data_IF_424643576898
#
_entry.id   IF_424643576898
#
_cell.length_a   1.000
_cell.length_b   1.000
_cell.length_c   1.000
_cell.angle_alpha   90.00
_cell.angle_beta   90.00
_cell.angle_gamma   90.00
#
_symmetry.space_group_name_H-M   'P 1'
#
loop_
_entity.id
_entity.type
_entity.pdbx_description
1 polymer ?
#
# COMPACT_ATOMS: atom_id res chain seq x y z
N UNK A 1 -60.00 -2.94 8.82
CA UNK A 1 -59.15 -2.18 8.19
C UNK A 1 -58.45 -1.27 7.94
N UNK A 2 -57.47 -1.54 9.10
CA UNK A 2 -56.30 -0.99 9.27
C UNK A 2 -54.91 -1.15 9.50
N UNK A 3 -54.79 -2.14 9.10
CA UNK A 3 -53.76 -3.49 8.43
C UNK A 3 -53.38 -3.66 6.84
N UNK A 4 -54.33 -3.08 6.07
CA UNK A 4 -53.99 -3.24 4.32
C UNK A 4 -53.22 -1.93 4.06
N UNK A 5 -53.02 -1.02 4.84
CA UNK A 5 -52.72 0.21 4.33
C UNK A 5 -50.88 0.35 4.73
N UNK A 6 -50.51 -0.76 5.55
CA UNK A 6 -49.14 -0.54 6.37
C UNK A 6 -48.09 -1.44 5.19
N UNK A 7 -48.87 -2.50 4.17
CA UNK A 7 -48.36 -3.43 3.48
C UNK A 7 -48.13 -3.10 2.24
N UNK A 8 -48.84 -1.48 1.76
CA UNK A 8 -49.22 -1.25 0.51
C UNK A 8 -47.90 -0.24 -0.11
N UNK A 9 -47.03 0.24 0.99
CA UNK A 9 -45.80 0.88 0.80
C UNK A 9 -44.42 0.09 1.12
N UNK A 10 -44.32 -0.90 1.50
CA UNK A 10 -43.09 -1.36 1.49
C UNK A 10 -43.18 -2.54 0.40
N UNK A 11 -42.91 -2.02 -1.07
CA UNK A 11 -42.14 -3.31 -1.85
C UNK A 11 -41.43 -3.68 -1.23
N UNK A 12 -41.11 -4.83 -1.64
CA UNK A 12 -39.95 -6.05 -0.92
C UNK A 12 -38.69 -5.71 -1.95
N UNK A 13 -38.79 -5.36 -3.28
CA UNK A 13 -37.60 -4.98 -3.44
C UNK A 13 -37.24 -3.72 -3.36
N UNK A 14 -37.59 -2.57 -2.80
CA UNK A 14 -37.41 -1.27 -2.38
C UNK A 14 -36.76 -1.53 -1.14
N UNK A 15 -37.35 -2.66 -0.22
CA UNK A 15 -36.64 -2.75 1.27
C UNK A 15 -35.49 -3.25 0.67
N UNK A 16 -35.42 -4.26 0.09
CA UNK A 16 -33.97 -4.93 -0.29
C UNK A 16 -32.88 -3.39 -0.95
N UNK A 17 -32.98 -2.79 -1.70
CA UNK A 17 -32.53 -1.78 -2.30
C UNK A 17 -31.89 -0.85 -0.65
N UNK A 18 -33.11 -0.30 -0.34
CA UNK A 18 -32.74 0.36 0.91
C UNK A 18 -31.57 -0.04 1.97
N UNK A 19 -32.21 -1.37 2.35
CA UNK A 19 -31.12 -2.56 3.17
C UNK A 19 -29.68 -2.05 2.80
N UNK A 20 -29.42 -2.82 1.00
CA UNK A 20 -28.22 -2.85 0.88
C UNK A 20 -26.80 -1.27 0.56
N UNK A 21 -27.81 -0.30 0.47
CA UNK A 21 -27.33 0.95 0.26
C UNK A 21 -26.95 1.00 1.86
N UNK A 22 -27.88 1.13 3.05
CA UNK A 22 -27.08 1.14 4.14
C UNK A 22 -25.98 0.53 4.79
N UNK A 23 -26.19 -0.85 4.45
CA UNK A 23 -25.28 -2.17 4.81
C UNK A 23 -23.51 -1.29 3.90
N UNK A 24 -24.06 -1.05 2.67
CA UNK A 24 -22.78 -0.22 1.95
C UNK A 24 -22.44 1.14 3.08
N UNK A 25 -22.76 1.85 3.34
CA UNK A 25 -22.27 3.22 4.17
C UNK A 25 -21.74 2.51 5.46
N UNK A 26 -22.52 1.46 6.12
CA UNK A 26 -21.77 0.71 7.54
C UNK A 26 -20.24 0.25 6.75
N UNK A 27 -20.07 -0.31 5.93
CA UNK A 27 -18.85 -1.04 5.25
C UNK A 27 -18.30 -0.02 4.86
N UNK A 28 -18.43 1.04 4.30
CA UNK A 28 -17.82 2.43 4.20
C UNK A 28 -17.10 2.55 5.58
N UNK A 29 -17.94 2.97 6.75
CA UNK A 29 -17.33 3.23 7.92
C UNK A 29 -15.95 2.55 8.27
N UNK A 30 -16.16 0.73 8.11
CA UNK A 30 -15.58 0.10 8.67
C UNK A 30 -13.96 0.32 7.98
N UNK A 31 -14.24 0.87 6.09
CA UNK A 31 -12.82 0.72 5.69
C UNK A 31 -11.97 1.84 5.94
N UNK A 32 -13.00 3.21 6.50
CA UNK A 32 -12.64 4.44 6.99
C UNK A 32 -11.34 4.37 8.19
N UNK A 33 -12.09 3.10 9.36
CA UNK A 33 -11.36 3.08 10.29
C UNK A 33 -9.86 2.69 9.81
N UNK A 34 -10.12 1.61 9.07
CA UNK A 34 -8.89 0.92 8.45
C UNK A 34 -7.89 2.09 7.74
N UNK A 35 -8.51 3.20 7.07
CA UNK A 35 -7.87 4.30 6.67
C UNK A 35 -6.81 5.27 7.94
N UNK A 36 -8.09 5.05 8.64
CA UNK A 36 -7.37 6.24 9.62
C UNK A 36 -6.28 5.70 10.51
N UNK A 37 -6.47 3.71 10.79
CA UNK A 37 -4.62 3.24 11.25
C UNK A 37 -3.79 3.57 10.23
N UNK A 38 -4.15 3.22 9.18
CA UNK A 38 -2.98 3.46 7.99
C UNK A 38 -2.03 4.26 8.17
N UNK A 39 -3.20 5.86 7.71
CA UNK A 39 -2.53 7.08 7.82
C UNK A 39 -1.89 7.21 9.20
N UNK A 40 -1.96 6.93 10.19
CA UNK A 40 -1.36 7.46 11.87
C UNK A 40 0.15 6.66 11.32
N UNK A 41 -0.04 5.05 10.62
CA UNK A 41 1.04 4.43 10.60
C UNK A 41 2.29 5.38 9.69
N UNK A 42 1.62 5.37 8.53
CA UNK A 42 2.11 6.57 7.04
C UNK A 42 3.07 7.56 8.10
N UNK A 43 2.43 8.36 8.22
CA UNK A 43 2.22 9.69 9.30
C UNK A 43 3.50 9.95 10.27
N UNK A 44 3.68 8.60 10.88
CA UNK A 44 4.65 8.21 12.13
C UNK A 44 6.37 8.40 11.59
N UNK A 45 5.32 7.04 10.48
CA UNK A 45 6.93 6.99 9.70
C UNK A 45 8.10 7.84 8.72
N UNK A 46 6.69 8.56 8.09
CA UNK A 46 7.24 9.78 7.28
C UNK A 46 8.01 10.53 7.92
N UNK A 47 6.96 11.27 9.21
CA UNK A 47 7.18 12.42 10.23
C UNK A 47 8.72 11.75 10.71
N UNK A 48 9.01 11.06 11.39
CA UNK A 48 10.26 10.33 11.90
C UNK A 48 11.55 10.44 10.83
N UNK A 49 11.38 10.29 9.30
CA UNK A 49 12.43 10.68 8.52
C UNK A 49 12.43 12.00 8.08
N UNK A 50 11.26 12.73 8.22
CA UNK A 50 11.49 14.05 7.78
C UNK A 50 12.60 15.03 8.77
N UNK A 51 12.30 14.29 9.91
CA UNK A 51 13.15 14.64 11.19
C UNK A 51 14.66 14.32 11.11
N UNK A 52 14.73 12.95 10.81
CA UNK A 52 16.31 12.62 10.34
C UNK A 52 16.92 13.25 9.10
N UNK A 53 17.59 14.24 9.59
CA UNK A 53 18.97 14.65 8.57
C UNK A 53 19.09 14.05 7.15
N UNK A 54 18.77 13.13 7.03
CA UNK A 54 19.17 12.39 5.39
C UNK A 54 19.30 12.80 4.36
N UNK A 55 19.91 12.89 3.53
CA UNK A 55 19.54 12.62 2.14
C UNK A 55 18.41 12.49 1.87
N UNK A 56 17.43 13.20 1.15
CA UNK A 56 16.17 12.97 0.89
C UNK A 56 14.64 13.53 1.12
N UNK A 57 15.07 14.44 2.22
CA UNK A 57 13.88 15.13 2.37
C UNK A 57 12.55 15.46 1.52
N UNK A 58 13.11 16.03 0.37
CA UNK A 58 12.25 16.85 -0.35
C UNK A 58 11.22 15.76 -0.84
N UNK A 59 11.58 14.92 -0.72
CA UNK A 59 11.26 13.34 -1.24
C UNK A 59 10.04 12.62 -0.03
N UNK A 60 10.37 13.02 0.95
CA UNK A 60 9.86 12.23 2.44
C UNK A 60 8.50 13.18 2.60
N UNK A 61 9.04 14.77 2.26
CA UNK A 61 7.85 15.97 2.56
C UNK A 61 6.94 15.60 1.54
N UNK A 62 7.21 15.68 0.22
CA UNK A 62 6.10 14.79 -0.84
C UNK A 62 5.13 14.01 -0.28
N UNK A 63 5.57 12.91 -0.10
CA UNK A 63 5.03 11.71 0.69
C UNK A 63 4.29 11.96 1.80
N UNK A 64 4.51 12.81 2.68
CA UNK A 64 3.54 13.58 3.74
C UNK A 64 2.76 14.19 3.22
N UNK A 65 3.12 15.30 2.40
CA UNK A 65 1.59 15.93 2.10
C UNK A 65 1.09 15.10 0.86
N UNK A 66 1.58 14.07 0.20
CA UNK A 66 0.53 12.90 -0.64
C UNK A 66 -0.70 12.35 0.39
N UNK A 67 0.32 11.72 2.11
CA UNK A 67 -0.36 10.75 2.63
C UNK A 67 -1.86 11.60 3.23
N UNK A 68 -1.70 13.25 3.95
CA UNK A 68 -2.41 13.97 4.52
C UNK A 68 -3.76 14.32 3.36
N UNK A 69 -3.60 14.61 1.92
CA UNK A 69 -4.44 14.94 1.19
C UNK A 69 -5.04 13.56 0.89
N UNK A 70 -4.67 12.47 0.48
CA UNK A 70 -5.64 11.22 0.71
C UNK A 70 -6.56 11.53 2.07
N UNK A 71 -6.08 11.55 2.95
CA UNK A 71 -6.45 11.71 4.32
C UNK A 71 -7.81 12.30 3.91
N UNK A 72 -7.53 13.62 3.78
CA UNK A 72 -8.40 14.71 3.71
C UNK A 72 -9.74 14.14 2.67
N UNK A 73 -9.17 14.03 1.79
CA UNK A 73 -9.81 13.78 0.92
C UNK A 73 -10.99 12.49 1.12
N UNK A 74 -10.32 10.90 1.81
CA UNK A 74 -11.76 10.19 2.63
C UNK A 74 -12.18 10.37 3.26
N UNK A 75 -12.07 11.74 4.20
CA UNK A 75 -12.74 12.11 5.61
C UNK A 75 -14.03 12.78 4.30
N UNK A 76 -13.54 13.53 3.80
CA UNK A 76 -14.56 14.40 2.97
C UNK A 76 -15.60 13.66 2.13
N UNK A 77 -15.30 12.16 1.50
CA UNK A 77 -15.87 11.63 1.08
C UNK A 77 -16.43 10.46 2.10
N UNK A 78 -16.69 10.19 3.11
CA UNK A 78 -17.31 9.63 3.94
C UNK A 78 -18.02 10.56 4.96
N UNK A 79 -17.55 11.81 5.16
CA UNK A 79 -18.78 12.43 5.37
C UNK A 79 -19.77 12.45 4.68
N UNK A 80 -19.59 13.36 3.75
CA UNK A 80 -20.29 13.49 2.22
C UNK A 80 -21.37 12.55 2.30
N UNK A 81 -20.78 11.28 2.28
CA UNK A 81 -21.55 10.05 2.58
C UNK A 81 -22.71 10.06 3.72
N UNK A 82 -21.90 9.44 4.77
CA UNK A 82 -22.73 10.03 5.61
C UNK A 82 -23.98 10.85 5.66
N UNK A 83 -23.93 11.82 5.73
CA UNK A 83 -24.41 13.41 5.27
C UNK A 83 -25.73 13.32 4.50
N UNK A 84 -25.05 12.56 3.47
CA UNK A 84 -26.43 12.14 2.54
C UNK A 84 -27.41 10.46 2.47
N UNK A 85 -26.55 9.99 3.25
CA UNK A 85 -27.56 8.58 4.06
C UNK A 85 -28.21 9.49 5.40
N UNK A 86 -27.98 10.36 5.86
CA UNK A 86 -28.62 11.25 6.94
C UNK A 86 -29.48 11.19 6.29
N UNK A 87 -29.13 12.36 5.23
CA UNK A 87 -30.76 13.25 4.97
C UNK A 87 -31.85 12.38 4.13
N UNK A 88 -31.06 11.07 3.36
CA UNK A 88 -32.31 10.15 2.90
C UNK A 88 -33.31 9.42 3.73
N UNK A 89 -32.18 8.48 4.44
CA UNK A 89 -33.36 8.05 5.70
C UNK A 89 -34.26 8.42 6.66
N UNK A 90 -33.43 9.62 7.29
CA UNK A 90 -34.04 10.44 8.24
C UNK A 90 -34.73 11.55 8.04
N UNK A 91 -34.67 12.46 7.11
CA UNK A 91 -35.39 14.04 6.44
C UNK A 91 -36.09 13.19 5.21
N UNK A 92 -35.74 12.91 4.55
CA UNK A 92 -36.66 12.43 3.62
C UNK A 92 -36.94 10.97 3.14
N UNK A 93 -37.23 10.21 4.04
CA UNK A 93 -37.87 8.98 4.57
C UNK A 93 -38.98 8.82 3.38
N UNK A 94 -40.13 9.55 3.26
CA UNK A 94 -40.86 9.51 2.00
C UNK A 94 -40.80 9.76 0.66
N UNK A 95 -39.50 10.21 0.22
CA UNK A 95 -39.11 10.47 -0.94
C UNK A 95 -39.54 9.21 -1.80
N UNK A 96 -40.34 9.85 -3.30
CA UNK A 96 -40.33 8.89 -4.38
C UNK A 96 -39.66 7.75 -4.58
N UNK A 97 -39.87 6.29 -4.58
CA UNK A 97 -38.74 5.39 -4.39
C UNK A 97 -38.08 5.05 -3.27
N UNK A 98 -38.38 5.80 -2.11
CA UNK A 98 -37.24 5.38 -0.99
C UNK A 98 -36.08 6.02 -0.98
N UNK A 99 -35.63 6.21 0.78
CA UNK A 99 -34.44 6.91 0.40
C UNK A 99 -32.97 6.45 -0.34
N UNK A 100 -33.31 5.04 -0.76
CA UNK A 100 -32.02 4.41 -1.77
C UNK A 100 -32.20 5.56 -3.44
N UNK A 101 -33.53 5.61 -3.81
CA UNK A 101 -33.74 6.66 -4.67
C UNK A 101 -33.29 8.38 -4.61
N UNK A 102 -33.78 8.50 -3.30
CA UNK A 102 -33.20 9.34 -2.88
C UNK A 102 -31.96 10.39 -2.92
N UNK A 103 -31.07 8.95 -2.49
CA UNK A 103 -29.15 8.98 -2.77
C UNK A 103 -28.58 9.30 -3.99
N UNK A 104 -29.22 8.34 -5.19
CA UNK A 104 -28.95 7.87 -6.27
C UNK A 104 -29.33 9.67 -6.75
N UNK A 105 -30.29 10.35 -6.83
CA UNK A 105 -31.08 11.39 -7.33
C UNK A 105 -30.14 12.95 -6.94
N UNK A 106 -29.96 12.56 -5.52
CA UNK A 106 -29.40 13.42 -4.55
C UNK A 106 -28.17 13.80 -4.10
N UNK A 107 -27.14 13.05 -5.65
CA UNK A 107 -25.46 12.61 -5.53
C UNK A 107 -24.70 14.40 -5.33
N UNK A 108 -24.25 14.31 -4.02
CA UNK A 108 -23.25 15.62 -3.92
C UNK A 108 -22.06 15.71 -4.28
N UNK A 109 -21.92 16.95 -5.04
CA UNK A 109 -20.85 17.49 -5.71
C UNK A 109 -19.89 17.04 -4.67
N UNK A 110 -19.36 17.31 -3.32
CA UNK A 110 -18.10 16.96 -2.59
C UNK A 110 -17.78 15.50 -2.67
N UNK A 111 -18.90 14.63 -2.47
CA UNK A 111 -18.97 13.33 -2.86
C UNK A 111 -18.27 12.61 -4.03
N UNK A 112 -18.52 13.16 -4.98
CA UNK A 112 -18.55 12.88 -6.42
C UNK A 112 -17.13 13.00 -6.41
N UNK A 113 -16.67 14.32 -6.17
CA UNK A 113 -15.68 15.28 -6.77
C UNK A 113 -14.73 13.95 -5.91
N UNK A 114 -14.59 14.01 -4.61
CA UNK A 114 -13.99 13.12 -3.57
C UNK A 114 -13.56 11.84 -3.97
N UNK A 115 -14.39 10.93 -4.27
CA UNK A 115 -14.09 9.81 -5.48
C UNK A 115 -13.43 9.86 -6.56
N UNK A 116 -13.42 10.65 -7.04
CA UNK A 116 -12.87 10.56 -8.59
C UNK A 116 -11.61 11.01 -8.31
N UNK A 117 -11.37 12.10 -7.56
CA UNK A 117 -9.85 12.74 -7.60
C UNK A 117 -8.98 11.80 -6.29
N UNK A 118 -9.60 11.03 -5.62
CA UNK A 118 -9.20 10.20 -5.13
C UNK A 118 -8.64 8.71 -5.82
N UNK A 119 -9.32 8.37 -6.77
CA UNK A 119 -9.43 7.65 -7.49
C UNK A 119 -8.01 7.93 -8.54
N UNK A 120 -7.72 8.84 -9.03
CA UNK A 120 -7.29 9.70 -9.59
C UNK A 120 -5.62 9.53 -8.95
N UNK A 121 -5.74 10.25 -7.33
CA UNK A 121 -4.57 9.93 -6.55
C UNK A 121 -3.65 8.17 -6.31
N UNK A 122 -4.51 7.67 -6.43
CA UNK A 122 -4.34 5.79 -6.32
C UNK A 122 -3.85 5.34 -7.57
N UNK A 123 -4.82 6.07 -8.99
CA UNK A 123 -3.97 5.46 -10.31
C UNK A 123 -2.85 6.26 -10.63
N UNK A 124 -2.59 7.69 -10.00
CA UNK A 124 -1.55 8.15 -10.24
C UNK A 124 -0.40 7.80 -9.43
N UNK A 125 -0.24 7.00 -8.38
CA UNK A 125 0.86 6.34 -7.49
C UNK A 125 1.06 5.59 -7.81
N UNK A 126 0.33 4.39 -8.17
CA UNK A 126 0.69 2.78 -9.09
C UNK A 126 1.08 3.13 -10.32
N UNK A 127 0.70 4.32 -11.45
CA UNK A 127 1.78 4.30 -12.11
C UNK A 127 2.90 5.26 -12.05
N UNK A 128 3.09 5.75 -11.52
CA UNK A 128 4.47 6.79 -10.88
C UNK A 128 5.62 5.33 -10.24
N UNK A 129 5.22 4.54 -9.57
CA UNK A 129 5.70 3.57 -9.01
C UNK A 129 6.21 2.57 -10.07
N UNK A 130 5.33 2.53 -10.91
CA UNK A 130 5.86 1.46 -12.22
C UNK A 130 6.87 2.08 -13.43
N UNK A 131 6.71 3.44 -13.26
CA UNK A 131 7.37 3.94 -13.93
C UNK A 131 8.94 4.21 -13.31
N UNK A 132 9.05 4.36 -12.31
CA UNK A 132 10.23 4.18 -10.78
C UNK A 132 11.00 2.58 -11.42
N UNK A 133 10.49 1.75 -11.11
CA UNK A 133 10.95 0.28 -11.21
C UNK A 133 11.08 0.11 -12.87
N UNK A 134 10.73 0.53 -13.61
CA UNK A 134 11.02 0.09 -15.43
C UNK A 134 12.48 1.38 -15.64
N UNK A 135 13.06 2.38 -14.92
CA UNK A 135 13.54 3.22 -15.11
C UNK A 135 15.15 2.96 -15.31
N UNK A 136 15.63 1.95 -15.34
CA UNK A 136 17.07 1.31 -15.96
C UNK A 136 16.42 0.53 -17.19
N UNK A 137 15.55 0.45 -17.80
CA UNK A 137 15.47 -0.45 -18.81
C UNK A 137 15.33 0.57 -19.98
N UNK A 138 15.40 -0.01 -21.43
CA UNK A 138 14.89 0.54 -23.20
C UNK A 138 13.69 0.54 -23.46
N UNK A 139 12.85 -0.22 -22.14
CA UNK A 139 11.27 -0.39 -22.63
C UNK A 139 10.69 0.84 -21.47
N UNK A 140 11.48 1.94 -20.61
CA UNK A 140 10.54 2.47 -19.97
C UNK A 140 10.20 3.54 -21.17
N UNK A 141 10.32 4.40 -21.25
CA UNK A 141 9.54 5.22 -22.52
C UNK A 141 7.79 4.56 -23.00
N UNK A 142 7.88 3.10 -23.10
CA UNK A 142 7.14 2.83 -23.58
C UNK A 142 5.92 2.30 -22.39
N UNK A 143 6.25 2.47 -21.28
CA UNK A 143 5.69 2.32 -19.89
C UNK A 143 4.95 3.70 -19.56
N UNK A 144 5.93 4.50 -19.71
CA UNK A 144 5.23 5.97 -19.36
C UNK A 144 4.62 6.30 -20.35
N UNK A 145 4.34 6.12 -21.43
CA UNK A 145 3.66 6.28 -22.84
C UNK A 145 2.44 5.43 -22.54
N UNK A 146 2.42 4.18 -21.87
CA UNK A 146 0.89 3.65 -21.89
C UNK A 146 -0.09 4.22 -20.53
N UNK A 147 1.38 4.42 -19.51
CA UNK A 147 0.63 4.39 -18.40
C UNK A 147 0.27 6.01 -18.47
N UNK A 148 0.57 6.99 -19.15
CA UNK A 148 0.88 8.39 -19.59
C UNK A 148 -1.11 8.23 -19.73
N UNK A 149 -0.91 7.51 -21.07
CA UNK A 149 -2.15 7.29 -21.84
C UNK A 149 -3.36 6.55 -21.17
N UNK A 150 -3.44 5.46 -20.15
CA UNK A 150 -4.18 5.09 -19.71
C UNK A 150 -4.91 5.85 -18.74
N UNK A 151 -3.52 7.00 -17.63
CA UNK A 151 -4.20 8.04 -16.87
C UNK A 151 -4.99 8.97 -17.59
N UNK A 152 -5.27 9.12 -18.36
CA UNK A 152 -5.17 10.41 -19.94
C UNK A 152 -7.21 9.88 -19.60
N UNK A 153 -6.82 8.68 -20.34
CA UNK A 153 -8.43 7.95 -19.77
C UNK A 153 -9.38 7.85 -19.05
N UNK A 154 -8.59 7.69 -17.85
CA UNK A 154 -9.46 7.83 -16.70
C UNK A 154 -9.83 9.29 -16.20
N UNK A 155 -8.44 9.86 -16.47
CA UNK A 155 -8.80 11.73 -16.68
C UNK A 155 -10.53 12.22 -17.29
N UNK A 156 -10.02 11.78 -18.27
CA UNK A 156 -11.53 12.37 -19.04
C UNK A 156 -12.51 11.54 -19.26
N UNK A 157 -12.66 10.09 -18.61
CA UNK A 157 -14.06 9.36 -18.38
C UNK A 157 -14.33 10.13 -16.89
N UNK A 158 -13.56 9.91 -16.30
CA UNK A 158 -13.87 10.43 -14.72
C UNK A 158 -14.27 12.30 -14.35
N UNK A 159 -14.05 12.98 -15.42
CA UNK A 159 -14.58 13.99 -15.33
C UNK A 159 -15.75 14.29 -16.21
N UNK A 160 -16.00 13.48 -17.14
CA UNK A 160 -17.37 13.37 -17.44
C UNK A 160 -18.24 12.89 -16.65
N UNK A 161 -18.07 11.43 -16.00
CA UNK A 161 -18.87 11.56 -14.89
C UNK A 161 -19.01 12.33 -13.83
N UNK A 162 -18.42 13.01 -13.24
CA UNK A 162 -18.71 13.87 -12.52
C UNK A 162 -19.38 15.21 -12.54
N UNK A 163 -19.32 15.64 -13.95
CA UNK A 163 -19.69 17.13 -14.42
C UNK A 163 -21.23 16.72 -14.82
N UNK A 164 -21.69 15.60 -15.34
CA UNK A 164 -22.73 14.94 -15.84
C UNK A 164 -23.43 15.03 -13.80
N UNK A 165 -23.05 14.30 -13.37
CA UNK A 165 -23.79 13.82 -12.21
C UNK A 165 -23.94 15.25 -11.01
N UNK A 166 -23.17 15.95 -11.21
CA UNK A 166 -23.15 17.62 -10.54
C UNK A 166 -24.26 18.59 -10.85
N UNK A 167 -24.90 18.03 -12.01
CA UNK A 167 -25.68 19.17 -12.93
C UNK A 167 -27.08 18.29 -13.17
N UNK A 168 -27.50 18.34 -11.78
CA UNK A 168 -28.84 17.57 -12.18
C UNK A 168 -30.22 18.31 -12.36
N UNK A 169 -30.00 19.25 -13.18
CA UNK A 169 -31.44 20.25 -13.29
C UNK A 169 -31.44 20.00 -15.31
N UNK A 170 -29.90 19.48 -15.86
CA UNK A 170 -29.94 19.06 -17.02
C UNK A 170 -29.89 17.79 -17.59
N UNK A 171 -29.92 16.84 -17.28
CA UNK A 171 -30.23 15.50 -17.31
C UNK A 171 -31.48 14.94 -17.58
N UNK A 172 -32.20 15.36 -18.51
CA UNK A 172 -33.23 14.82 -19.13
C UNK A 172 -33.27 13.22 -19.60
N UNK A 173 -31.78 12.57 -19.31
CA UNK A 173 -31.41 11.71 -19.57
C UNK A 173 -30.56 10.60 -18.71
N UNK A 174 -31.75 10.34 -17.54
CA UNK A 174 -31.03 9.45 -16.90
C UNK A 174 -30.02 7.85 -16.56
N UNK A 175 -30.15 7.52 -18.35
CA UNK A 175 -29.19 6.40 -18.50
C UNK A 175 -27.70 7.22 -18.46
N UNK A 176 -27.24 8.25 -18.62
CA UNK A 176 -26.03 8.51 -18.83
C UNK A 176 -25.14 8.50 -17.68
N UNK A 177 -25.55 8.62 -16.80
CA UNK A 177 -24.95 9.16 -15.21
C UNK A 177 -24.56 8.15 -14.79
N UNK A 178 -25.06 7.06 -14.68
CA UNK A 178 -24.78 5.22 -14.10
C UNK A 178 -23.98 4.65 -15.13
N UNK A 179 -24.24 4.63 -16.21
CA UNK A 179 -23.50 3.96 -17.35
C UNK A 179 -22.04 4.48 -17.78
N UNK A 180 -22.08 5.22 -17.11
CA UNK A 180 -20.76 6.34 -17.42
C UNK A 180 -19.66 6.11 -16.52
N UNK A 181 -20.43 5.45 -15.23
CA UNK A 181 -19.72 4.75 -13.92
C UNK A 181 -18.92 3.51 -14.38
N UNK A 182 -19.97 2.65 -14.86
CA UNK A 182 -19.39 1.22 -15.13
C UNK A 182 -18.18 1.34 -15.98
N UNK A 183 -17.66 1.85 -17.77
CA UNK A 183 -16.42 1.97 -18.18
C UNK A 183 -15.72 3.05 -17.50
N UNK A 184 -16.21 4.06 -16.89
CA UNK A 184 -14.97 4.71 -16.17
C UNK A 184 -14.17 3.57 -14.81
N UNK A 185 -15.07 2.61 -14.04
CA UNK A 185 -14.28 1.75 -13.55
C UNK A 185 -13.86 0.65 -13.70
N UNK A 186 -14.06 0.39 -15.00
CA UNK A 186 -13.74 -0.83 -15.85
C UNK A 186 -12.28 -0.23 -16.19
N UNK A 187 -11.97 1.07 -16.52
CA UNK A 187 -10.88 1.37 -17.07
C UNK A 187 -9.74 1.38 -16.09
N UNK A 188 -10.37 2.34 -14.49
CA UNK A 188 -9.60 2.22 -13.73
C UNK A 188 -8.94 0.62 -12.79
N UNK A 189 -10.00 -0.47 -12.98
CA UNK A 189 -9.65 -1.58 -12.67
C UNK A 189 -8.69 -2.14 -13.70
N UNK A 190 -8.78 -1.63 -14.65
CA UNK A 190 -7.42 -2.67 -16.28
C UNK A 190 -6.52 -1.87 -16.28
N UNK A 191 -6.25 -0.62 -15.68
CA UNK A 191 -4.97 0.32 -15.18
C UNK A 191 -4.41 -0.64 -13.61
N UNK A 192 -5.21 -0.40 -12.75
CA UNK A 192 -4.91 -1.09 -11.32
C UNK A 192 -4.17 -2.66 -12.14
N UNK A 193 -4.52 -3.23 -12.55
CA UNK A 193 -4.81 -4.62 -12.55
C UNK A 193 -3.12 -5.13 -13.23
N UNK A 194 -3.23 -3.91 -15.15
CA UNK A 194 -1.72 -4.45 -15.84
C UNK A 194 -0.43 -3.85 -14.99
N UNK A 195 -0.87 -2.75 -14.25
CA UNK A 195 0.08 -1.74 -13.98
C UNK A 195 0.84 -2.69 -12.42
N UNK A 196 -0.15 -3.59 -11.81
CA UNK A 196 0.46 -4.27 -11.09
C UNK A 196 1.02 -5.49 -11.53
N UNK A 197 0.51 -6.14 -12.17
CA UNK A 197 1.38 -7.25 -13.09
C UNK A 197 2.48 -7.21 -13.45
N UNK A 198 2.24 -5.30 -14.64
CA UNK A 198 3.85 -4.80 -14.89
C UNK A 198 5.36 -5.07 -14.00
N UNK A 199 4.80 -4.31 -12.79
CA UNK A 199 5.21 -3.73 -11.74
C UNK A 199 5.86 -4.95 -10.83
N UNK A 200 5.11 -6.27 -10.45
CA UNK A 200 5.54 -7.14 -10.06
C UNK A 200 6.40 -8.45 -10.69
N UNK A 201 6.49 -8.17 -12.31
CA UNK A 201 6.95 -9.10 -12.99
C UNK A 201 8.46 -8.53 -12.92
N UNK A 202 8.20 -7.53 -13.07
CA UNK A 202 9.75 -6.68 -13.15
C UNK A 202 10.47 -6.67 -11.46
N UNK A 203 9.61 -6.42 -10.72
CA UNK A 203 10.03 -7.24 -9.49
C UNK A 203 10.54 -8.24 -9.20
N UNK A 204 10.21 -9.52 -9.57
CA UNK A 204 10.67 -10.72 -9.60
C UNK A 204 11.59 -11.29 -10.35
N UNK A 205 12.07 -10.36 -11.75
CA UNK A 205 13.29 -9.97 -12.85
C UNK A 205 13.99 -9.78 -12.08
N UNK A 206 13.97 -8.73 -11.01
CA UNK A 206 15.33 -8.21 -10.37
C UNK A 206 15.57 -9.17 -9.41
N UNK A 207 14.98 -9.45 -8.64
CA UNK A 207 14.74 -10.52 -7.60
C UNK A 207 15.21 -11.94 -8.27
N UNK A 208 15.24 -12.40 -9.06
CA UNK A 208 16.08 -13.75 -9.82
C UNK A 208 17.25 -13.50 -9.90
N UNK A 209 17.65 -12.20 -10.79
CA UNK A 209 19.07 -11.59 -11.66
C UNK A 209 20.03 -11.60 -9.73
N UNK A 210 19.44 -10.59 -9.06
CA UNK A 210 20.04 -10.35 -7.64
C UNK A 210 20.33 -11.96 -7.24
N UNK A 211 19.22 -12.89 -6.83
CA UNK A 211 19.92 -13.96 -6.21
C UNK A 211 20.61 -14.55 -7.22
N UNK A 212 20.87 -14.32 -8.03
CA UNK A 212 22.01 -15.46 -9.12
C UNK A 212 22.99 -14.72 -8.93
N UNK A 213 23.43 -13.43 -8.69
CA UNK A 213 24.75 -12.65 -7.97
C UNK A 213 25.14 -12.85 -7.34
N UNK A 214 24.20 -12.56 -5.84
CA UNK A 214 24.97 -12.36 -4.27
C UNK A 214 24.17 -13.37 -3.36
N UNK A 215 23.49 -14.31 -4.05
CA UNK A 215 23.17 -15.66 -3.22
C UNK A 215 21.26 -15.13 -2.89
N UNK A 216 20.74 -16.29 -2.08
CA UNK A 216 19.49 -16.52 -1.73
C UNK A 216 19.31 -15.89 -0.54
N UNK A 217 19.90 -14.98 0.41
CA UNK A 217 19.48 -13.70 1.12
C UNK A 217 19.10 -12.72 0.64
N UNK A 218 19.65 -12.16 -0.21
CA UNK A 218 19.56 -10.68 -0.72
C UNK A 218 18.09 -10.27 -1.72
N UNK A 219 17.53 -11.60 -1.87
CA UNK A 219 15.98 -11.56 -2.78
C UNK A 219 14.83 -11.42 -2.10
N UNK A 220 15.19 -11.69 -0.55
CA UNK A 220 13.83 -11.68 -0.02
C UNK A 220 13.31 -10.49 0.33
N UNK A 221 13.33 -9.27 0.07
CA UNK A 221 13.29 -7.94 -0.01
C UNK A 221 12.18 -7.75 -1.07
N UNK A 222 12.84 -8.24 -2.13
CA UNK A 222 11.65 -7.91 -3.84
C UNK A 222 10.76 -8.72 -3.46
N UNK A 223 10.81 -10.04 -2.77
CA UNK A 223 9.55 -11.00 -2.81
C UNK A 223 8.82 -10.11 -1.77
N UNK A 224 8.99 -9.68 -1.00
CA UNK A 224 8.05 -8.86 0.12
C UNK A 224 7.22 -7.85 -0.54
N UNK A 225 7.87 -6.82 -1.10
CA UNK A 225 7.71 -5.98 -1.93
C UNK A 225 6.64 -6.48 -3.14
N UNK A 226 7.14 -7.86 -3.94
CA UNK A 226 5.41 -7.96 -4.67
C UNK A 226 4.50 -8.40 -3.97
N UNK A 227 4.54 -9.08 -3.13
CA UNK A 227 3.41 -9.91 -2.26
C UNK A 227 2.51 -8.63 -1.85
N UNK A 228 3.34 -7.99 -1.26
CA UNK A 228 2.06 -6.52 -0.96
C UNK A 228 1.40 -5.87 -2.07
N UNK A 229 2.58 -5.51 -3.49
CA UNK A 229 1.68 -5.08 -4.24
C UNK A 229 0.59 -5.81 -4.85
N UNK A 230 0.65 -6.92 -4.95
CA UNK A 230 -0.72 -8.17 -4.82
C UNK A 230 -1.56 -7.84 -4.08
N UNK A 231 -1.11 -7.84 -2.87
CA UNK A 231 -2.51 -7.72 -1.54
C UNK A 231 -2.91 -6.40 -1.44
N UNK A 232 -2.51 -5.40 -1.42
CA UNK A 232 -2.99 -3.89 -2.09
C UNK A 232 -3.26 -3.53 -3.37
N UNK A 233 -3.08 -4.67 -4.27
CA UNK A 233 -3.76 -4.06 -6.00
C UNK A 233 -5.29 -5.33 -5.38
N UNK A 234 -5.26 -6.34 -4.78
CA UNK A 234 -6.19 -7.04 -4.36
C UNK A 234 -7.90 -6.53 -3.83
N UNK A 235 -7.32 -5.50 -3.06
CA UNK A 235 -8.21 -4.85 -2.43
C UNK A 235 -9.42 -3.88 -2.79
N UNK A 236 -8.82 -3.55 -3.86
CA UNK A 236 -9.28 -2.42 -5.39
C UNK A 236 -10.07 -3.28 -6.13
N UNK A 237 -9.43 -4.43 -6.62
CA UNK A 237 -9.78 -4.97 -7.77
C UNK A 237 -11.23 -5.80 -7.17
N UNK A 238 -10.96 -6.77 -6.13
CA UNK A 238 -12.30 -7.58 -6.02
C UNK A 238 -13.23 -6.38 -5.72
N UNK A 239 -12.87 -5.52 -4.87
CA UNK A 239 -14.04 -4.41 -5.00
C UNK A 239 -15.00 -3.90 -5.88
N UNK A 240 -14.03 -3.59 -7.06
CA UNK A 240 -14.50 -3.36 -8.08
C UNK A 240 -15.07 -3.63 -9.05
N UNK A 241 -14.92 -5.40 -8.79
CA UNK A 241 -15.20 -6.59 -9.78
C UNK A 241 -16.47 -6.76 -8.88
N UNK A 242 -16.90 -7.09 -7.61
CA UNK A 242 -18.00 -6.48 -6.87
C UNK A 242 -18.96 -5.88 -7.73
N UNK A 243 -18.58 -4.96 -7.82
CA UNK A 243 -19.40 -3.66 -8.35
C UNK A 243 -19.94 -3.80 -9.24
N UNK A 244 -18.86 -4.07 -10.30
CA UNK A 244 -19.28 -4.29 -12.09
C UNK A 244 -20.09 -5.43 -12.11
N UNK A 245 -19.86 -6.50 -11.92
CA UNK A 245 -20.76 -7.67 -11.53
C UNK A 245 -21.95 -7.33 -11.06
N UNK A 246 -22.20 -6.81 -10.23
CA UNK A 246 -23.48 -6.52 -9.56
C UNK A 246 -24.44 -5.72 -10.27
N UNK A 247 -23.95 -4.88 -10.71
CA UNK A 247 -24.13 -3.73 -11.76
C UNK A 247 -24.83 -4.39 -13.14
N UNK A 248 -23.74 -5.44 -13.97
CA UNK A 248 -24.19 -6.24 -15.17
C UNK A 248 -25.29 -6.89 -14.72
N UNK A 249 -25.62 -7.14 -13.71
CA UNK A 249 -26.67 -8.45 -12.80
C UNK A 249 -27.71 -7.43 -12.48
N UNK A 250 -27.55 -6.02 -12.65
CA UNK A 250 -29.25 -5.28 -12.09
C UNK A 250 -29.46 -5.49 -10.59
N UNK A 251 -28.12 -6.11 -9.75
CA UNK A 251 -28.72 -6.28 -8.07
C UNK A 251 -28.77 -5.08 -7.24
N UNK A 252 -29.22 -4.92 -6.70
CA UNK A 252 -29.35 -3.35 -5.83
C UNK A 252 -28.08 -3.64 -4.72
N UNK A 253 -27.23 -4.56 -5.09
CA UNK A 253 -26.48 -5.27 -4.08
C UNK A 253 -24.72 -3.88 -5.15
N UNK A 254 -25.21 -3.57 -6.12
CA UNK A 254 -24.00 -2.80 -6.82
C UNK A 254 -23.66 -1.59 -6.10
N UNK A 255 -24.94 -1.03 -5.23
CA UNK A 255 -24.82 0.33 -4.23
C UNK A 255 -23.80 -0.09 -2.78
N UNK A 256 -23.98 -1.04 -2.23
CA UNK A 256 -23.26 -1.25 -1.51
C UNK A 256 -21.39 -1.19 -1.75
N UNK A 257 -21.24 -2.11 -2.62
CA UNK A 257 -20.03 -2.00 -3.06
C UNK A 257 -19.69 -1.07 -3.75
N UNK A 258 -20.49 0.38 -4.74
CA UNK A 258 -19.79 1.33 -5.14
C UNK A 258 -19.80 2.54 -3.76
N UNK A 259 -20.19 2.16 -2.47
CA UNK A 259 -19.56 3.22 -1.61
C UNK A 259 -18.42 2.32 -0.73
N UNK A 260 -18.43 1.27 -0.72
CA UNK A 260 -17.32 0.66 -0.66
C UNK A 260 -16.06 0.68 -1.01
N UNK A 261 -16.01 0.77 -2.57
CA UNK A 261 -15.34 1.44 -3.60
C UNK A 261 -14.57 2.37 -3.19
N UNK A 262 -15.22 3.01 -2.95
CA UNK A 262 -14.67 4.80 -2.38
C UNK A 262 -13.99 4.77 -1.80
N UNK A 263 -13.96 3.71 -0.49
CA UNK A 263 -12.68 4.16 0.41
C UNK A 263 -11.71 2.65 0.08
N UNK A 264 -11.80 1.74 -0.34
CA UNK A 264 -11.06 0.64 -1.06
C UNK A 264 -10.10 0.94 -1.99
N UNK A 265 -10.43 2.41 -2.62
CA UNK A 265 -8.91 3.03 -3.32
C UNK A 265 -8.00 3.83 -2.89
N UNK A 266 -8.12 3.98 -1.05
CA UNK A 266 -7.45 4.64 -0.86
C UNK A 266 -5.90 4.00 0.22
N UNK A 267 -6.74 2.69 0.54
CA UNK A 267 -6.20 1.67 1.27
C UNK A 267 -4.82 1.42 0.41
N UNK A 268 -4.69 0.65 -1.29
CA UNK A 268 -3.84 0.42 -1.39
C UNK A 268 -2.60 1.31 -1.90
N UNK A 269 -2.74 2.89 -2.09
CA UNK A 269 -1.58 4.03 -1.67
C UNK A 269 -1.40 4.19 -0.68
N UNK A 270 -1.78 4.14 0.66
CA UNK A 270 -1.69 4.18 1.68
C UNK A 270 -0.83 3.06 2.36
N UNK A 271 -0.72 1.90 1.87
CA UNK A 271 0.01 0.70 1.99
C UNK A 271 1.75 0.75 1.55
N UNK A 272 1.16 1.24 0.51
CA UNK A 272 2.62 1.08 -0.61
C UNK A 272 3.27 2.30 -0.22
N UNK A 273 3.17 3.50 0.68
CA UNK A 273 3.83 4.32 1.11
C UNK A 273 4.55 3.80 2.49
N UNK A 274 3.51 3.21 3.11
CA UNK A 274 3.88 2.73 4.41
C UNK A 274 5.29 1.61 4.39
N UNK A 275 5.11 0.59 3.40
CA UNK A 275 6.10 -0.21 3.60
C UNK A 275 6.81 0.34 2.48
N UNK A 276 7.17 1.63 1.42
CA UNK A 276 8.20 2.06 0.79
C UNK A 276 9.19 2.94 2.05
N UNK A 277 8.09 3.58 3.25
CA UNK A 277 9.15 3.86 4.35
C UNK A 277 9.62 2.91 4.85
N UNK A 278 9.60 1.93 5.34
CA UNK A 278 9.87 0.94 6.31
C UNK A 278 10.82 0.49 5.22
N UNK A 279 10.77 -0.20 4.06
CA UNK A 279 12.05 -0.61 3.50
C UNK A 279 13.31 0.18 3.25
N UNK A 280 12.95 1.37 3.52
CA UNK A 280 14.21 2.40 3.46
C UNK A 280 14.98 2.52 4.72
N UNK A 281 13.80 2.27 6.07
CA UNK A 281 14.54 2.61 6.89
C UNK A 281 15.55 1.17 7.45
N UNK A 282 14.93 -0.22 7.06
CA UNK A 282 15.80 -1.70 7.04
C UNK A 282 17.16 -1.28 6.31
N UNK A 283 17.08 -0.67 5.21
CA UNK A 283 18.22 -0.53 4.08
C UNK A 283 19.30 0.80 5.12
N UNK A 284 19.04 1.72 5.41
CA UNK A 284 19.37 2.57 6.26
C UNK A 284 19.94 2.22 7.21
N UNK A 285 19.85 1.43 8.15
CA UNK A 285 19.95 0.78 9.32
C UNK A 285 20.90 -0.01 9.07
N UNK A 286 21.03 -1.11 8.11
CA UNK A 286 21.70 -1.96 7.43
C UNK A 286 22.76 -1.07 6.56
N UNK A 287 23.26 0.06 6.33
CA UNK A 287 24.34 0.24 5.88
C UNK A 287 25.06 1.13 7.07
N UNK A 288 24.12 1.67 7.72
CA UNK A 288 24.88 2.25 9.07
C UNK A 288 25.37 0.78 9.79
N UNK A 289 25.20 0.09 10.52
CA UNK A 289 25.71 -1.01 10.60
C UNK A 289 26.81 -1.58 10.28
N UNK A 290 27.20 -1.68 8.10
CA UNK A 290 27.92 -2.12 8.02
C UNK A 290 29.32 -0.98 8.02
N UNK A 291 28.74 0.23 8.16
CA UNK A 291 30.00 1.12 8.18
C UNK A 291 30.26 1.31 9.58
N UNK A 292 29.44 1.03 10.38
CA UNK A 292 30.00 0.87 11.74
C UNK A 292 30.76 -0.44 11.85
N UNK A 293 30.51 -1.06 11.15
CA UNK A 293 31.70 -2.72 11.58
C UNK A 293 32.97 -2.76 11.37
N UNK A 294 33.39 -1.49 9.90
CA UNK A 294 34.03 -1.80 9.11
C UNK A 294 35.06 -0.55 9.97
N UNK A 295 34.67 -0.17 10.28
CA UNK A 295 35.17 1.50 11.17
C UNK A 295 35.90 0.23 12.35
N UNK A 296 35.19 -0.39 12.87
CA UNK A 296 36.17 -1.07 14.27
C UNK A 296 37.21 -2.24 13.66
N UNK A 297 37.15 -2.77 12.47
CA UNK A 297 38.41 -3.45 11.82
C UNK A 297 39.57 -2.82 11.62
N UNK A 298 39.57 -1.27 11.42
CA UNK A 298 40.48 0.10 10.74
C UNK A 298 41.17 0.27 12.55
N UNK A 299 40.53 -0.28 13.44
CA UNK A 299 41.04 0.05 15.07
C UNK A 299 41.77 -0.75 15.66
N UNK A 300 42.63 -1.88 15.05
CA UNK A 300 43.58 -2.60 15.68
C UNK A 300 44.94 -1.43 15.53
N UNK A 301 45.23 -0.56 16.84
CA UNK A 301 46.54 -0.04 16.53
C UNK A 301 47.49 -1.09 16.27
N UNK A 302 48.08 -1.09 15.06
CA UNK A 302 49.51 -1.45 14.46
C UNK A 302 50.32 -0.79 15.64
N UNK A 303 50.26 -1.43 16.70
CA UNK A 303 51.96 -0.54 17.66
C UNK A 303 53.24 -0.95 17.05
N UNK A 304 53.19 -0.12 15.91
CA UNK A 304 54.41 0.08 15.68
C UNK A 304 55.70 0.54 16.92
N UNK A 305 56.01 -0.89 17.38
CA UNK A 305 57.18 -1.25 18.74
C UNK A 305 58.60 -1.01 17.55
N UNK A 306 59.27 -0.37 17.24
CA UNK A 306 60.68 -0.72 17.19
C UNK A 306 60.98 -2.25 17.15
N UNK A 307 61.47 -3.04 16.41
CA UNK A 307 62.18 -4.39 16.63
C UNK A 307 63.13 -4.30 17.52
N UNK A 308 63.27 -4.92 18.55
CA UNK A 308 63.99 -5.29 19.63
C UNK A 308 65.55 -6.47 18.51
N UNK A 309 66.78 -6.26 18.28
CA UNK A 309 67.06 -7.44 18.04
C UNK A 309 67.20 -8.27 19.01
N UNK A 310 66.98 -9.06 18.14
CA UNK A 310 67.36 -10.93 18.56
C UNK A 310 68.91 -10.83 18.95
N UNK A 311 69.01 -10.54 20.46
CA UNK A 311 70.45 -11.21 20.81
C UNK A 311 70.16 -12.83 21.63
N UNK A 312 70.54 -13.35 20.38
CA UNK A 312 70.85 -14.73 20.71
C UNK A 312 72.14 -14.92 21.74
N UNK A 313 72.09 -14.77 23.03
CA UNK A 313 73.17 -15.45 24.08
C UNK A 313 73.19 -16.60 24.16
N UNK A 314 74.16 -17.35 23.63
CA UNK A 314 74.90 -18.83 23.74
C UNK A 314 75.13 -19.22 24.83
N UNK A 315 74.23 -19.97 25.81
CA UNK A 315 74.85 -20.11 27.53
C UNK A 315 75.30 -21.33 26.96
N UNK A 316 76.87 -21.85 27.53
CA UNK A 316 76.98 -23.25 27.31
C UNK A 316 77.22 -23.34 29.13
N UNK A 317 76.18 -24.08 29.66
CA UNK A 317 76.10 -24.73 31.19
C UNK A 317 77.02 -26.09 31.25
N UNK A 318 77.96 -26.13 31.14
CA UNK A 318 79.40 -27.23 31.86
C UNK A 318 78.49 -27.64 33.00
N UNK A 319 78.48 -28.95 33.27
CA UNK A 319 78.02 -29.08 34.32
C UNK A 319 78.57 -30.95 34.77
N UNK A 320 79.79 -31.37 35.25
CA UNK A 320 80.70 -32.58 35.74
C UNK A 320 80.11 -32.91 36.96
N UNK A 321 78.87 -34.15 36.94
CA UNK A 321 79.67 -35.44 38.10
C UNK A 321 79.87 -34.98 39.41
N UNK A 322 78.56 -35.71 40.26
CA UNK A 322 78.87 -36.73 41.10
C UNK A 322 77.61 -37.99 41.40
N UNK A 323 77.96 -39.24 41.02
CA UNK A 323 78.08 -40.05 41.49
C UNK A 323 77.67 -40.97 42.98
N UNK A 324 76.88 -41.77 42.78
CA UNK A 324 76.51 -42.76 43.64
C UNK A 324 74.88 -43.73 43.81
N UNK A 325 74.85 -44.87 43.42
CA UNK A 325 74.25 -45.99 43.78
C UNK A 325 72.70 -46.20 43.32
N UNK A 326 72.63 -47.45 42.80
CA UNK A 326 71.84 -48.38 41.84
C UNK A 326 71.58 -49.45 43.17
N UNK A 327 70.10 -49.81 43.68
CA UNK A 327 69.73 -51.16 43.16
C UNK A 327 68.20 -51.11 42.90
N UNK A 328 67.26 -51.55 41.74
CA UNK A 328 66.56 -52.95 41.94
C UNK A 328 65.04 -53.09 43.00
N UNK A 329 64.11 -53.13 42.39
CA UNK A 329 63.43 -54.17 42.61
C UNK A 329 61.80 -54.16 42.27
N UNK A 330 60.79 -54.95 41.75
CA UNK A 330 59.58 -55.36 41.30
C UNK A 330 58.38 -54.97 41.87
N UNK A 331 57.45 -54.79 41.02
CA UNK A 331 56.18 -55.47 41.17
C UNK A 331 55.12 -54.99 42.26
N UNK A 332 53.67 -54.56 41.86
CA UNK A 332 52.85 -55.23 41.43
C UNK A 332 51.78 -54.36 41.07
N UNK A 333 50.58 -54.87 40.40
CA UNK A 333 49.26 -54.62 39.74
C UNK A 333 48.14 -54.92 40.99
N UNK A 334 47.15 -54.11 40.52
CA UNK A 334 45.55 -54.62 41.72
C UNK A 334 45.42 -53.93 43.27
N UNK A 335 44.57 -52.78 42.68
CA UNK A 335 42.75 -53.44 42.91
C UNK A 335 41.66 -52.35 41.87
#
# INVERSE_FOLDING_TARGET
MSNVLYDSQFQPPQVYAEGTWLYGAIVTGIFYGIIVVLYVMCARSTWSRIRSKNDGSKKNWFFFVYVNLLFALSTLYVASNSQITQLGFINHRDYPGGPSAFEINTSSAPLNVAFVVLNWCADALMIWRCIVVYRDCKFHRIVVGLGGFMLLGSLVTGSLWVSITSQPSQSTTSWMSFDLLFPYLSISLTINILICILTVVRLLYHRARITKALGPGYGMLYASFASMIIESAAVFSISSVLYLVSYAVNSPLANAFVQTLGQAQVIAPLLIIHRVSEGKAWTSNMSARLTSSTTQVARTPINSQPAKPLNVRVEYGRQLDHEGSIPLESKDSVV
#
